data_IF_612211454879
#
_entry.id   IF_612211454879
#
_cell.length_a   1.000
_cell.length_b   1.000
_cell.length_c   1.000
_cell.angle_alpha   90.00
_cell.angle_beta   90.00
_cell.angle_gamma   90.00
#
_symmetry.space_group_name_H-M   'P 1'
#
loop_
_entity.id
_entity.type
_entity.pdbx_description
1 polymer ?
#
# COMPACT_ATOMS: atom_id res chain seq x y z
N UNK A 1 16.85 8.07 18.69
CA UNK A 1 17.91 7.37 17.62
C UNK A 1 18.63 8.61 18.40
N UNK A 2 18.95 9.86 18.60
CA UNK A 2 20.09 10.69 18.46
C UNK A 2 20.95 10.26 20.00
N UNK A 3 19.85 10.00 21.53
CA UNK A 3 20.47 9.61 22.44
C UNK A 3 21.09 8.37 22.49
N UNK A 4 21.18 7.55 21.36
CA UNK A 4 21.83 6.03 21.02
C UNK A 4 23.39 6.48 20.54
N UNK A 5 22.85 7.56 19.50
CA UNK A 5 24.72 7.43 19.25
C UNK A 5 25.06 8.11 20.69
N UNK A 6 24.96 9.16 20.88
CA UNK A 6 25.83 9.48 22.10
C UNK A 6 26.49 8.49 23.19
N UNK A 7 25.45 7.66 23.18
CA UNK A 7 25.48 6.85 24.32
C UNK A 7 26.79 5.86 23.67
N UNK A 8 27.13 6.18 22.33
CA UNK A 8 28.24 4.85 21.52
C UNK A 8 29.37 5.79 21.48
N UNK A 9 28.94 7.57 21.48
CA UNK A 9 30.27 8.07 21.14
C UNK A 9 30.88 8.38 22.82
N UNK A 10 30.26 8.04 23.90
CA UNK A 10 29.97 8.49 25.41
C UNK A 10 30.59 6.79 25.34
N UNK A 11 30.75 5.81 24.63
CA UNK A 11 31.04 4.61 25.72
C UNK A 11 30.34 4.28 26.41
N UNK A 12 29.12 4.24 26.70
CA UNK A 12 28.39 4.16 27.77
C UNK A 12 27.34 3.49 27.62
N UNK A 13 27.51 2.77 25.97
CA UNK A 13 26.17 1.99 25.38
C UNK A 13 26.64 0.72 25.81
N UNK A 14 25.37 -0.10 26.55
CA UNK A 14 25.61 -1.44 26.76
C UNK A 14 24.19 -2.21 26.24
N UNK A 15 25.09 -2.74 25.32
CA UNK A 15 24.30 -4.01 23.89
C UNK A 15 23.60 -5.34 25.14
N UNK A 16 22.18 -4.61 24.76
CA UNK A 16 21.17 -6.19 25.43
C UNK A 16 20.82 -7.35 24.41
N UNK A 17 21.78 -8.37 25.24
CA UNK A 17 21.54 -9.69 24.08
C UNK A 17 19.60 -9.83 23.28
N UNK A 18 19.62 -9.83 22.42
CA UNK A 18 18.17 -10.20 21.90
C UNK A 18 18.12 -11.58 22.61
N UNK A 19 16.18 -11.45 23.43
CA UNK A 19 15.59 -12.69 23.26
C UNK A 19 15.23 -13.34 22.18
N UNK A 20 15.87 -14.22 21.31
CA UNK A 20 15.02 -14.92 19.95
C UNK A 20 14.20 -15.50 20.49
N UNK A 21 13.70 -15.90 21.59
CA UNK A 21 12.30 -16.58 21.64
C UNK A 21 11.25 -16.21 21.48
N UNK A 22 11.29 -14.43 21.79
CA UNK A 22 10.53 -13.85 21.68
C UNK A 22 9.55 -13.23 20.24
N UNK A 23 10.93 -13.75 19.50
CA UNK A 23 10.86 -12.60 18.02
C UNK A 23 9.63 -13.87 17.25
N UNK A 24 9.23 -13.11 16.19
CA UNK A 24 8.31 -13.65 15.28
C UNK A 24 9.20 -13.96 13.49
N UNK A 25 9.22 -14.79 13.33
CA UNK A 25 10.09 -14.87 11.62
C UNK A 25 9.20 -14.95 10.65
N UNK A 26 9.40 -13.69 10.00
CA UNK A 26 8.64 -13.66 8.67
C UNK A 26 9.20 -14.32 7.07
N UNK A 27 8.68 -14.90 6.46
CA UNK A 27 8.99 -15.54 5.58
C UNK A 27 9.62 -14.30 4.31
N UNK A 28 10.62 -14.28 3.13
CA UNK A 28 11.05 -13.66 2.14
C UNK A 28 9.65 -13.66 1.52
N UNK A 29 9.22 -12.25 1.22
CA UNK A 29 8.55 -11.98 0.04
C UNK A 29 8.15 -11.90 -1.24
N UNK A 30 7.68 -12.59 -2.32
CA UNK A 30 7.47 -12.37 -3.34
C UNK A 30 6.99 -11.41 -4.46
N UNK A 31 7.09 -11.31 -6.06
CA UNK A 31 6.48 -10.51 -6.24
C UNK A 31 4.50 -10.69 -6.32
N UNK A 32 4.81 -11.95 -6.29
CA UNK A 32 3.19 -12.04 -6.36
C UNK A 32 2.58 -11.87 -5.23
N UNK A 33 3.14 -11.80 -3.72
CA UNK A 33 2.37 -11.49 -2.68
C UNK A 33 2.36 -10.02 -2.17
N UNK A 34 2.04 -8.95 -3.40
CA UNK A 34 2.34 -7.50 -3.63
C UNK A 34 0.92 -7.58 -4.42
N UNK A 35 0.08 -8.53 -4.61
CA UNK A 35 -1.19 -8.06 -4.83
C UNK A 35 -2.34 -7.82 -4.09
N UNK A 36 -3.22 -6.82 -3.97
CA UNK A 36 -3.96 -6.36 -2.97
C UNK A 36 -5.08 -7.10 -2.81
N UNK A 37 -5.24 -7.81 -1.95
CA UNK A 37 -6.48 -8.47 -1.55
C UNK A 37 -8.13 -7.58 -0.71
N UNK A 38 -8.66 -7.06 -1.54
CA UNK A 38 -9.63 -5.72 -1.44
C UNK A 38 -10.47 -6.21 0.01
N UNK A 39 -11.19 -7.65 -0.56
CA UNK A 39 -11.89 -7.83 0.63
C UNK A 39 -11.42 -8.69 2.01
N UNK A 40 -10.11 -8.91 1.99
CA UNK A 40 -9.30 -9.36 3.26
C UNK A 40 -8.92 -7.82 3.81
N UNK A 41 -8.38 -7.44 2.98
CA UNK A 41 -7.38 -6.16 3.74
C UNK A 41 -8.28 -4.64 4.43
N UNK A 42 -8.06 -4.46 4.98
CA UNK A 42 -8.61 -2.96 5.60
C UNK A 42 -7.95 -1.78 5.03
N UNK A 43 -8.46 -0.63 5.10
CA UNK A 43 -7.78 0.44 4.32
C UNK A 43 -6.26 0.90 4.69
N UNK A 44 -6.43 0.84 6.61
CA UNK A 44 -4.71 0.49 7.03
C UNK A 44 -3.67 -0.23 6.05
N UNK A 45 -4.17 -1.60 6.21
CA UNK A 45 -3.63 -2.80 5.59
C UNK A 45 -2.87 -2.47 4.18
N UNK A 46 -3.98 -2.27 3.15
CA UNK A 46 -3.50 -1.93 2.27
C UNK A 46 -2.70 -0.39 1.98
N UNK A 47 -2.77 0.80 2.65
CA UNK A 47 -1.95 1.71 2.45
C UNK A 47 -0.95 1.28 2.74
N UNK A 48 -0.63 1.06 4.07
CA UNK A 48 0.94 0.11 4.39
C UNK A 48 1.63 -0.90 3.38
N UNK A 49 1.08 -1.94 2.59
CA UNK A 49 1.20 -2.44 1.88
C UNK A 49 2.22 -1.93 0.83
N UNK A 50 1.15 -0.56 0.06
CA UNK A 50 1.76 0.37 -1.06
C UNK A 50 3.05 1.02 -0.25
N UNK A 51 3.08 1.36 0.64
CA UNK A 51 4.31 2.20 1.23
C UNK A 51 5.22 1.50 1.26
N UNK A 52 5.11 -0.39 1.78
CA UNK A 52 6.23 -1.05 2.14
C UNK A 52 6.89 -1.39 0.58
N UNK A 53 5.78 -1.52 -0.12
CA UNK A 53 6.33 -1.93 -1.68
C UNK A 53 6.56 -0.71 -3.08
N UNK A 54 6.50 -0.05 -2.25
CA UNK A 54 6.66 1.51 -2.87
C UNK A 54 7.85 2.18 -3.35
N UNK A 55 9.18 1.62 -4.34
CA UNK A 55 10.16 2.12 -4.35
C UNK A 55 10.54 1.56 -5.61
N UNK A 56 11.95 2.36 -5.80
CA UNK A 56 13.50 1.87 -6.38
C UNK A 56 13.76 0.44 -6.88
N UNK A 57 13.03 -0.66 -7.47
CA UNK A 57 13.39 -1.84 -7.35
C UNK A 57 12.41 -2.88 -6.67
N UNK A 58 11.42 -2.17 -6.37
CA UNK A 58 10.41 -2.74 -5.05
C UNK A 58 9.03 -3.11 -6.75
N UNK A 59 8.31 -4.33 -6.48
CA UNK A 59 7.60 -5.30 -7.28
C UNK A 59 6.26 -3.82 -7.43
N UNK A 60 5.79 -3.13 -6.15
CA UNK A 60 4.39 -2.39 -6.32
C UNK A 60 3.79 -3.08 -5.44
N UNK A 61 3.06 -2.69 -5.03
CA UNK A 61 1.65 -3.53 -4.55
C UNK A 61 0.32 -3.01 -5.64
N UNK A 62 -0.07 -4.25 -6.15
CA UNK A 62 -0.66 -4.37 -7.38
C UNK A 62 -2.07 -4.93 -7.22
N UNK A 63 -3.06 -4.74 -8.33
CA UNK A 63 -4.40 -5.16 -8.35
C UNK A 63 -4.63 -5.32 -9.90
N UNK A 64 -5.76 -6.06 -10.22
CA UNK A 64 -5.92 -6.03 -12.04
C UNK A 64 -7.11 -5.14 -12.42
N UNK A 65 -7.76 -5.02 -13.21
CA UNK A 65 -8.23 -3.98 -13.99
C UNK A 65 -8.73 -4.64 -15.45
N UNK A 66 -9.99 -5.43 -15.82
CA UNK A 66 -10.37 -6.01 -17.00
C UNK A 66 -8.96 -6.54 -17.61
N UNK A 67 -8.58 -7.56 -16.59
CA UNK A 67 -7.02 -8.46 -17.17
C UNK A 67 -6.01 -7.38 -16.76
N UNK A 68 -5.61 -6.21 -16.74
CA UNK A 68 -4.42 -5.55 -16.89
C UNK A 68 -3.93 -5.64 -15.11
N UNK A 69 -2.81 -5.69 -15.03
CA UNK A 69 -2.01 -5.01 -14.08
C UNK A 69 -1.61 -3.88 -13.92
N UNK A 70 -2.32 -3.56 -12.66
CA UNK A 70 -2.45 -2.03 -12.54
C UNK A 70 -1.38 -1.97 -11.49
N UNK A 71 -0.37 -1.16 -10.99
CA UNK A 71 0.46 -0.73 -9.73
C UNK A 71 -0.26 0.41 -8.96
N UNK A 72 -0.15 0.17 -7.81
CA UNK A 72 -0.92 1.27 -7.16
C UNK A 72 0.26 2.01 -6.26
N UNK A 73 0.92 3.01 -6.88
CA UNK A 73 1.72 3.86 -6.34
C UNK A 73 1.71 4.17 -5.09
N UNK A 74 0.26 5.02 -5.24
CA UNK A 74 0.39 6.30 -3.84
C UNK A 74 -1.17 5.88 -2.88
N UNK A 75 -1.28 6.20 -2.07
CA UNK A 75 -2.73 5.97 -1.24
C UNK A 75 -2.72 7.26 -0.15
N UNK A 76 -3.86 7.73 0.48
CA UNK A 76 -4.13 8.17 1.68
C UNK A 76 -5.18 7.55 2.42
N UNK A 77 -5.21 7.46 3.66
CA UNK A 77 -6.13 7.15 4.84
C UNK A 77 -7.35 8.13 4.50
N UNK A 78 -8.31 8.31 4.51
CA UNK A 78 -9.66 8.97 4.38
C UNK A 78 -10.31 8.90 6.03
N UNK A 79 -11.20 9.87 6.45
CA UNK A 79 -12.14 9.99 7.31
C UNK A 79 -13.58 9.37 6.89
N UNK A 80 -13.47 9.41 5.42
CA UNK A 80 -15.18 9.11 5.03
C UNK A 80 -14.83 7.67 4.83
N UNK A 81 -16.51 7.19 5.54
CA UNK A 81 -16.68 5.96 6.13
C UNK A 81 -17.44 5.46 4.69
N UNK A 82 -17.05 5.21 3.34
CA UNK A 82 -17.84 4.24 2.41
C UNK A 82 -17.26 3.03 2.19
N UNK A 83 -18.79 2.27 2.59
CA UNK A 83 -19.19 1.14 2.66
C UNK A 83 -19.37 0.46 0.84
N UNK A 84 -18.86 -0.46 0.97
CA UNK A 84 -19.58 -1.52 -0.63
C UNK A 84 -18.99 -2.40 -0.75
N UNK A 85 -18.86 -2.99 -1.89
CA UNK A 85 -18.45 -3.98 -2.70
C UNK A 85 -17.03 -3.88 -2.69
N UNK A 86 -15.59 -4.70 -1.93
CA UNK A 86 -14.53 -4.46 -2.12
C UNK A 86 -13.74 -4.50 -3.37
N UNK A 87 -13.23 -3.69 -3.80
CA UNK A 87 -12.22 -3.43 -4.75
C UNK A 87 -13.17 -2.51 -5.84
N UNK A 88 -14.57 -2.56 -5.59
CA UNK A 88 -15.19 -1.43 -6.14
C UNK A 88 -14.67 0.29 -6.05
N UNK A 89 -14.29 1.05 -7.22
CA UNK A 89 -14.36 2.31 -7.70
C UNK A 89 -15.70 2.90 -6.78
N UNK A 90 -16.02 3.46 -5.80
CA UNK A 90 -16.99 4.89 -5.30
C UNK A 90 -16.90 5.66 -5.99
N UNK A 91 -15.76 6.69 -5.75
CA UNK A 91 -16.07 8.04 -5.77
C UNK A 91 -14.64 8.59 -6.84
N UNK A 92 -14.88 8.62 -7.89
CA UNK A 92 -14.08 9.88 -8.38
C UNK A 92 -13.57 11.02 -8.27
N UNK A 93 -12.85 11.73 -7.64
CA UNK A 93 -12.47 13.00 -7.22
C UNK A 93 -11.15 13.76 -7.95
N UNK A 94 -11.11 14.95 -7.50
CA UNK A 94 -10.13 15.61 -7.84
C UNK A 94 -8.27 15.22 -7.30
N UNK A 95 -8.65 14.61 -6.44
CA UNK A 95 -7.40 14.09 -5.89
C UNK A 95 -7.08 12.58 -5.90
N UNK A 96 -7.87 11.85 -6.21
CA UNK A 96 -7.80 10.86 -7.17
C UNK A 96 -9.05 9.51 -7.02
N UNK A 97 -9.44 8.53 -6.64
CA UNK A 97 -10.49 7.40 -6.71
C UNK A 97 -10.25 7.19 -5.09
N UNK A 98 -11.60 6.73 -4.67
CA UNK A 98 -12.09 6.19 -3.86
C UNK A 98 -12.48 4.52 -3.94
N UNK A 99 -11.59 3.88 -3.17
CA UNK A 99 -11.46 2.41 -3.52
C UNK A 99 -11.80 1.79 -2.08
N UNK A 100 -13.27 0.94 -2.51
CA UNK A 100 -13.78 0.39 -0.93
C UNK A 100 -12.91 -0.89 -0.98
N UNK A 101 -12.11 -1.15 0.49
CA UNK A 101 -11.58 -1.97 1.26
C UNK A 101 -12.18 -3.15 2.31
N UNK A 102 -12.17 -3.78 2.99
CA UNK A 102 -12.70 -4.31 3.99
C UNK A 102 -14.19 -3.69 4.89
N UNK A 103 -13.10 -2.56 5.12
CA UNK A 103 -14.05 -1.80 6.17
C UNK A 103 -14.20 -0.64 5.81
N UNK A 104 -13.53 0.26 5.22
CA UNK A 104 -14.08 1.29 4.67
C UNK A 104 -13.33 1.77 2.95
N UNK A 105 -13.66 3.02 2.70
CA UNK A 105 -12.63 3.30 1.12
C UNK A 105 -11.22 3.97 1.89
N UNK A 106 -10.50 3.52 0.90
CA UNK A 106 -9.40 4.20 0.63
C UNK A 106 -9.40 5.36 -0.65
N UNK A 107 -8.09 6.48 -0.63
CA UNK A 107 -7.86 6.94 -1.82
C UNK A 107 -6.85 6.55 -2.67
N UNK A 108 -6.60 6.70 -3.79
CA UNK A 108 -5.85 5.95 -4.91
C UNK A 108 -5.58 7.20 -5.34
N UNK A 109 -4.18 8.06 -5.19
CA UNK A 109 -4.14 8.54 -5.97
C UNK A 109 -3.19 8.81 -6.81
N UNK A 110 -2.40 8.03 -6.90
CA UNK A 110 -1.43 7.38 -8.43
C UNK A 110 -1.55 6.05 -8.55
N UNK A 111 -1.16 5.59 -9.96
CA UNK A 111 -1.00 4.27 -10.24
C UNK A 111 0.35 4.25 -11.38
N UNK A 112 0.51 3.00 -11.50
CA UNK A 112 1.49 3.06 -12.90
C UNK A 112 1.16 1.60 -13.29
N UNK A 113 1.34 1.53 -14.42
CA UNK A 113 0.96 0.33 -15.46
C UNK A 113 2.13 -0.28 -15.67
N UNK A 114 1.57 -2.00 -15.55
CA UNK A 114 3.16 -2.64 -15.66
C UNK A 114 3.87 -2.53 -16.60
N UNK A 115 3.45 -1.96 -17.70
CA UNK A 115 4.27 -1.90 -18.88
C UNK A 115 4.82 -0.80 -18.92
N UNK A 116 4.46 0.37 -18.33
CA UNK A 116 4.75 1.60 -18.36
C UNK A 116 5.30 2.34 -17.24
N UNK A 117 6.47 2.48 -17.28
CA UNK A 117 6.98 3.12 -15.90
C UNK A 117 6.54 4.76 -15.39
N UNK A 118 5.59 5.27 -16.51
CA UNK A 118 5.35 6.48 -16.27
C UNK A 118 4.22 6.59 -15.15
N UNK A 119 4.36 7.20 -13.70
CA UNK A 119 3.18 7.70 -12.90
C UNK A 119 1.84 8.58 -13.35
N UNK A 120 0.50 7.40 -13.36
CA UNK A 120 -0.11 8.66 -13.75
C UNK A 120 -1.22 8.48 -12.75
N UNK A 121 -1.21 10.06 -12.25
CA UNK A 121 -2.74 10.58 -11.29
C UNK A 121 -4.12 9.42 -11.59
N UNK A 122 -4.13 8.68 -10.63
CA UNK A 122 -5.00 7.92 -11.03
C UNK A 122 -6.72 8.03 -11.55
N UNK A 123 -7.10 9.43 -11.28
CA UNK A 123 -8.39 9.93 -11.88
C UNK A 123 -8.12 10.07 -13.10
N UNK A 124 -7.25 10.00 -13.83
CA UNK A 124 -6.95 10.81 -15.02
C UNK A 124 -7.30 8.77 -16.06
N UNK A 125 -6.67 7.87 -15.37
CA UNK A 125 -6.79 6.74 -16.14
C UNK A 125 -8.22 5.97 -15.82
N UNK A 126 -9.02 6.16 -15.47
CA UNK A 126 -10.09 5.55 -14.83
C UNK A 126 -11.60 6.87 -15.82
N UNK A 127 -12.12 6.60 -16.92
CA UNK A 127 -13.17 7.31 -16.78
C UNK A 127 -14.68 6.83 -16.00
N UNK A 128 -15.02 6.21 -15.76
CA UNK A 128 -15.88 5.41 -15.04
C UNK A 128 -15.98 5.44 -13.52
N UNK A 129 -16.83 5.32 -12.99
CA UNK A 129 -16.96 5.02 -11.38
C UNK A 129 -17.81 3.48 -11.55
N UNK A 130 -17.51 2.74 -10.52
CA UNK A 130 -18.14 1.52 -10.89
C UNK A 130 -17.46 0.22 -11.25
N UNK A 131 -16.10 0.96 -12.10
CA UNK A 131 -14.83 -0.34 -12.06
C UNK A 131 -15.04 -0.84 -10.56
N UNK A 132 -14.29 -2.31 -10.60
CA UNK A 132 -14.23 -3.08 -10.20
C UNK A 132 -12.38 -3.41 -10.26
N UNK A 133 -11.63 -3.19 -8.86
CA UNK A 133 -10.17 -4.12 -9.11
C UNK A 133 -10.51 -5.11 -8.83
N UNK A 134 -9.65 -6.41 -9.00
CA UNK A 134 -9.87 -7.49 -8.87
C UNK A 134 -7.97 -8.28 -7.94
#
# INVERSE_FOLDING_TARGET
MIDVVRKIQSGTLKPIKQDVSAGNYYCKRYPKDGKIQWDQMNAQEVHNLVRALNGPNLPGAFTFLDGKKIIVWKTKLTEQSIKGVPGRIAVKSEEGLMVICRDKAILVSEIKENENPEILPAKNYFKICGMNFC
#
